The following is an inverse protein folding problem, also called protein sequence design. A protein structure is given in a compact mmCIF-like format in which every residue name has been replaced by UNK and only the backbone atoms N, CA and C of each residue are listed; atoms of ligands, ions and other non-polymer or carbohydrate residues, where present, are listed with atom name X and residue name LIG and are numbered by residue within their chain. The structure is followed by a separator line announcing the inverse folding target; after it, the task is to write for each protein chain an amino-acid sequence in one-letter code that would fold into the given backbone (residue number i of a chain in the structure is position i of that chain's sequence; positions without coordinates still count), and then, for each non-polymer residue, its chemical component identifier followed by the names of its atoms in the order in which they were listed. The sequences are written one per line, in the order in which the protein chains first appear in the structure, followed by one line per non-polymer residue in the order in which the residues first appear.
data_IF_549259200277
#
_entry.id   IF_549259200277
#
_cell.length_a   1.000
_cell.length_b   1.000
_cell.length_c   1.000
_cell.angle_alpha   90.00
_cell.angle_beta   90.00
_cell.angle_gamma   90.00
#
_symmetry.space_group_name_H-M   'P 1'
#
loop_
_entity.id
_entity.type
_entity.pdbx_description
1 polymer ?
#
# COMPACT_ATOMS: atom_id res chain seq x y z
N UNK A 1 5.49 43.58 53.42
CA UNK A 1 5.97 43.20 52.58
C UNK A 1 5.06 41.86 52.31
N UNK A 2 4.19 42.22 51.37
CA UNK A 2 3.37 40.93 51.10
C UNK A 2 3.85 40.31 49.79
N UNK A 3 4.29 39.14 49.65
CA UNK A 3 4.78 38.08 48.76
C UNK A 3 3.80 37.56 47.90
N UNK A 4 4.07 38.00 46.76
CA UNK A 4 3.10 37.78 45.98
C UNK A 4 3.58 36.44 45.58
N UNK A 5 2.64 35.27 45.43
CA UNK A 5 2.88 33.61 45.15
C UNK A 5 2.41 33.73 43.52
N UNK A 6 3.16 33.72 43.01
CA UNK A 6 2.59 33.57 41.57
C UNK A 6 2.46 32.03 41.22
N UNK A 7 1.03 31.39 41.20
CA UNK A 7 1.21 30.22 40.76
C UNK A 7 1.17 30.17 39.50
N UNK A 8 2.58 29.32 38.86
CA UNK A 8 2.86 28.75 37.08
C UNK A 8 1.55 27.78 37.03
N UNK A 9 1.03 28.14 36.52
CA UNK A 9 -0.13 26.69 36.03
C UNK A 9 0.48 26.25 34.80
N UNK A 10 1.45 25.29 34.96
CA UNK A 10 1.60 24.41 33.88
C UNK A 10 0.95 23.49 33.42
N UNK A 11 0.05 23.85 32.29
CA UNK A 11 -0.40 23.19 31.35
C UNK A 11 0.14 22.03 31.28
N UNK A 12 -0.03 20.62 31.81
CA UNK A 12 0.35 19.65 30.83
C UNK A 12 -0.99 19.46 30.12
N UNK A 13 -0.56 19.81 28.85
CA UNK A 13 -2.05 19.01 27.43
C UNK A 13 -1.04 17.45 28.13
N UNK A 14 -2.01 17.25 28.58
CA UNK A 14 -2.58 15.03 28.51
C UNK A 14 -2.62 15.12 27.10
N UNK A 15 -1.23 14.57 26.70
CA UNK A 15 -1.84 13.63 25.54
C UNK A 15 -2.73 12.91 25.98
N UNK A 16 -3.89 13.04 24.58
CA UNK A 16 -4.92 12.52 24.58
C UNK A 16 -4.13 11.47 23.89
N UNK A 17 -3.71 10.11 24.25
CA UNK A 17 -3.52 8.88 24.45
C UNK A 17 -4.89 8.29 23.09
N UNK A 18 -4.49 7.67 22.23
CA UNK A 18 -5.56 7.32 21.63
C UNK A 18 -6.84 6.62 22.20
N UNK A 19 -8.07 6.99 22.03
CA UNK A 19 -8.93 6.22 22.39
C UNK A 19 -9.79 4.93 21.97
N UNK A 20 -9.34 4.60 21.14
CA UNK A 20 -9.39 2.64 20.76
C UNK A 20 -8.59 2.55 19.70
N UNK A 21 -7.58 1.64 19.75
CA UNK A 21 -6.65 0.29 19.17
C UNK A 21 -7.63 -0.13 17.79
N UNK A 22 -7.45 -0.67 16.70
CA UNK A 22 -7.97 -1.07 16.13
C UNK A 22 -8.65 -2.45 16.61
N UNK A 23 -9.73 -2.86 15.78
CA UNK A 23 -10.83 -4.30 16.58
C UNK A 23 -10.05 -4.71 15.80
N UNK A 24 -9.81 -6.30 16.49
CA UNK A 24 -9.35 -7.45 15.68
C UNK A 24 -10.49 -8.43 15.59
N UNK A 25 -10.32 -8.60 14.10
CA UNK A 25 -11.49 -9.37 13.05
C UNK A 25 -10.63 -11.48 12.88
N UNK A 26 -11.52 -11.85 14.04
CA UNK A 26 -11.08 -13.43 13.91
C UNK A 26 -11.69 -13.89 12.88
N UNK A 27 -13.04 -13.67 12.10
CA UNK A 27 -13.27 -14.09 10.75
C UNK A 27 -12.72 -14.19 9.42
N UNK A 28 -11.32 -12.91 9.76
CA UNK A 28 -11.23 -12.25 7.90
C UNK A 28 -10.26 -13.18 7.73
N UNK A 29 -10.15 -13.39 6.44
CA UNK A 29 -9.33 -14.48 5.46
C UNK A 29 -8.25 -14.88 5.56
N UNK A 30 -7.68 -15.67 5.18
CA UNK A 30 -5.69 -15.85 5.61
C UNK A 30 -5.09 -14.61 4.51
N UNK A 31 -4.24 -14.05 5.43
CA UNK A 31 -3.49 -12.75 4.36
C UNK A 31 -4.20 -11.23 4.32
N UNK A 32 -3.34 -10.41 4.44
CA UNK A 32 -3.32 -9.33 5.17
C UNK A 32 -4.24 -7.51 4.22
N UNK A 33 -5.02 -7.12 4.67
CA UNK A 33 -5.55 -5.97 4.75
C UNK A 33 -7.12 -6.28 5.17
N UNK A 34 -7.91 -5.56 5.90
CA UNK A 34 -9.20 -5.24 6.11
C UNK A 34 -9.13 -4.00 6.45
N UNK A 35 -9.27 -2.90 5.53
CA UNK A 35 -9.45 -1.49 6.11
C UNK A 35 -11.24 -1.61 6.44
N UNK A 36 -10.95 -1.18 8.28
CA UNK A 36 -12.08 -0.94 8.84
C UNK A 36 -12.78 0.49 8.13
N UNK A 37 -13.72 0.91 7.13
CA UNK A 37 -14.17 1.54 6.37
C UNK A 37 -13.50 1.17 4.81
N UNK A 38 -13.57 0.02 4.31
CA UNK A 38 -13.33 -0.38 3.00
C UNK A 38 -14.23 -0.51 2.82
N UNK A 39 -15.35 -0.29 2.06
CA UNK A 39 -16.82 -0.94 1.55
C UNK A 39 -16.93 -2.14 2.21
N UNK A 40 -18.49 -2.45 2.68
CA UNK A 40 -18.92 -3.74 2.45
C UNK A 40 -18.70 -4.69 0.95
N UNK A 41 -17.87 -4.71 0.15
CA UNK A 41 -17.67 -5.11 -1.11
C UNK A 41 -16.44 -5.80 -1.41
N UNK A 42 -16.74 -7.25 -1.81
CA UNK A 42 -15.97 -7.99 -2.28
C UNK A 42 -15.62 -8.14 -3.60
N UNK A 43 -14.73 -8.78 -4.23
CA UNK A 43 -14.62 -9.27 -5.27
C UNK A 43 -14.79 -10.44 -5.57
N UNK A 44 -15.91 -11.54 -5.86
CA UNK A 44 -15.74 -12.93 -6.20
C UNK A 44 -16.15 -13.02 -7.74
N UNK A 45 -15.00 -13.55 -8.08
CA UNK A 45 -15.42 -14.10 -10.08
C UNK A 45 -15.34 -12.94 -10.99
N UNK A 46 -14.22 -11.85 -10.38
CA UNK A 46 -14.48 -10.56 -11.38
C UNK A 46 -15.80 -9.70 -11.05
N UNK A 47 -16.52 -9.74 -9.86
CA UNK A 47 -17.67 -8.96 -9.86
C UNK A 47 -17.84 -8.57 -8.28
N UNK A 48 -18.54 -7.64 -8.06
CA UNK A 48 -18.48 -6.61 -6.93
C UNK A 48 -19.58 -7.45 -6.33
N UNK A 49 -19.13 -7.90 -5.31
CA UNK A 49 -20.27 -8.88 -4.50
C UNK A 49 -20.53 -8.06 -3.23
N UNK A 50 -21.54 -7.75 -2.47
CA UNK A 50 -21.74 -7.69 -1.11
C UNK A 50 -21.95 -8.45 -0.19
N UNK A 51 -22.29 -9.80 -0.39
CA UNK A 51 -21.69 -10.48 0.20
C UNK A 51 -20.46 -10.89 0.36
N UNK A 52 -20.07 -10.63 2.09
CA UNK A 52 -18.56 -11.06 2.09
C UNK A 52 -18.39 -12.82 2.41
N UNK A 53 -18.02 -13.38 1.01
CA UNK A 53 -17.46 -14.83 1.34
C UNK A 53 -15.98 -14.84 1.76
N UNK A 54 -15.95 -15.89 2.99
CA UNK A 54 -15.05 -16.20 3.13
C UNK A 54 -13.73 -16.57 2.09
N UNK A 55 -12.57 -16.20 2.07
CA UNK A 55 -11.67 -15.91 1.05
C UNK A 55 -11.15 -15.40 0.07
N UNK A 56 -11.57 -14.23 0.39
CA UNK A 56 -11.37 -13.01 -1.15
C UNK A 56 -10.73 -12.01 -0.20
N UNK A 57 -9.36 -11.34 -0.65
CA UNK A 57 -8.31 -10.59 -0.16
C UNK A 57 -9.15 -8.68 -0.59
N UNK A 58 -8.83 -8.12 -0.09
CA UNK A 58 -9.48 -6.81 0.10
C UNK A 58 -8.66 -5.87 0.44
N UNK A 59 -7.85 -5.32 -1.11
CA UNK A 59 -7.49 -4.19 -1.15
C UNK A 59 -6.11 -3.90 -0.42
N UNK A 60 -5.25 -3.48 -1.67
CA UNK A 60 -3.85 -3.36 -1.45
C UNK A 60 -3.38 -2.17 -1.63
N UNK A 61 -4.37 -0.81 -2.05
CA UNK A 61 -4.29 0.55 -1.47
C UNK A 61 -4.61 1.73 -0.66
N UNK A 62 -4.35 1.96 0.41
CA UNK A 62 -5.48 2.86 1.12
C UNK A 62 -5.95 3.61 0.67
N UNK A 63 -7.08 4.16 1.32
CA UNK A 63 -8.35 4.72 0.48
C UNK A 63 -7.60 6.99 0.63
N UNK A 64 -7.72 7.35 -0.15
CA UNK A 64 -7.15 8.56 -0.35
C UNK A 64 -7.30 9.42 0.95
N UNK A 65 -6.65 9.93 1.36
CA UNK A 65 -6.47 11.14 2.25
C UNK A 65 -6.33 12.56 1.46
N UNK A 66 -6.69 13.12 2.59
CA UNK A 66 -6.80 14.90 1.74
C UNK A 66 -6.56 15.65 2.91
N UNK A 67 -5.33 16.75 2.39
CA UNK A 67 -5.30 17.97 3.30
C UNK A 67 -6.26 18.35 4.13
N UNK A 68 -5.64 19.01 5.13
CA UNK A 68 -6.87 19.51 6.28
C UNK A 68 -7.54 18.75 6.64
N UNK A 69 -7.71 16.91 6.67
CA UNK A 69 -8.58 16.26 7.37
C UNK A 69 -7.70 15.27 8.06
N UNK A 70 -8.58 14.04 8.98
CA UNK A 70 -7.67 13.42 9.84
C UNK A 70 -8.16 12.13 8.79
N UNK A 71 -7.62 11.26 9.06
CA UNK A 71 -7.83 9.85 7.86
C UNK A 71 -6.95 8.86 9.14
N UNK A 72 -7.74 7.58 8.71
CA UNK A 72 -7.69 6.46 9.09
C UNK A 72 -7.71 5.24 7.83
N UNK A 73 -6.88 4.11 8.28
CA UNK A 73 -6.92 2.79 7.93
C UNK A 73 -6.25 1.73 8.50
N UNK A 74 -7.07 0.67 8.96
CA UNK A 74 -7.00 -0.57 9.51
C UNK A 74 -6.57 -1.48 8.61
N UNK A 75 -5.68 -2.61 9.01
CA UNK A 75 -5.00 -3.87 8.42
C UNK A 75 -5.47 -4.96 9.28
N UNK A 76 -6.46 -5.92 9.22
CA UNK A 76 -6.20 -7.18 10.06
C UNK A 76 -5.35 -7.60 9.66
N UNK A 77 -4.81 -8.56 10.76
CA UNK A 77 -3.48 -9.29 10.62
C UNK A 77 -4.24 -10.82 10.89
N UNK A 78 -3.33 -12.10 9.93
CA UNK A 78 -3.64 -13.44 10.39
C UNK A 78 -2.47 -14.19 9.95
N UNK A 79 -1.92 -14.43 11.07
CA UNK A 79 -0.29 -15.21 10.81
C UNK A 79 -0.57 -16.93 11.03
N UNK A 80 -0.18 -17.27 10.08
CA UNK A 80 -0.39 -18.64 9.95
C UNK A 80 0.39 -19.60 10.72
N UNK A 81 0.17 -21.09 11.29
CA UNK A 81 0.98 -20.97 12.39
C UNK A 81 2.04 -22.11 11.50
N UNK A 82 2.30 -21.92 10.48
CA UNK A 82 3.72 -22.97 9.65
C UNK A 82 3.74 -21.70 8.64
N UNK A 83 5.16 -21.62 7.73
CA UNK A 83 5.56 -21.23 6.61
C UNK A 83 6.36 -22.08 5.83
N UNK A 84 7.16 -21.49 4.45
CA UNK A 84 8.05 -22.08 4.19
C UNK A 84 8.42 -20.67 3.34
N UNK A 85 9.67 -20.96 3.37
CA UNK A 85 11.06 -19.98 3.13
C UNK A 85 12.55 -20.23 2.69
N UNK A 86 13.16 -19.35 1.84
CA UNK A 86 14.26 -19.78 0.95
C UNK A 86 15.37 -19.09 1.96
N UNK A 87 16.55 -20.23 2.33
CA UNK A 87 17.39 -19.57 3.33
C UNK A 87 18.33 -20.06 2.91
N UNK A 88 19.77 -20.14 2.64
CA UNK A 88 21.30 -20.35 2.69
C UNK A 88 22.09 -20.65 3.88
N UNK A 89 22.11 -22.29 4.18
CA UNK A 89 23.05 -22.59 5.30
C UNK A 89 24.46 -22.68 4.76
N UNK A 90 24.97 -21.54 3.83
CA UNK A 90 26.68 -21.97 3.13
C UNK A 90 26.47 -23.44 2.12
N UNK A 91 25.19 -23.29 1.49
CA UNK A 91 25.22 -24.64 0.27
C UNK A 91 24.25 -23.91 -0.76
N UNK A 92 23.63 -23.08 -0.75
CA UNK A 92 23.29 -22.16 -2.09
C UNK A 92 21.86 -21.86 -1.40
N UNK A 93 21.16 -21.29 -1.99
CA UNK A 93 19.78 -21.03 -0.99
C UNK A 93 18.84 -22.20 -1.40
N UNK A 94 17.99 -22.88 -0.25
CA UNK A 94 17.16 -23.82 0.03
C UNK A 94 15.62 -23.61 0.45
N UNK A 95 15.31 -24.23 -0.33
CA UNK A 95 13.03 -23.76 0.29
C UNK A 95 13.48 -24.84 1.64
N UNK A 96 12.74 -24.31 2.54
CA UNK A 96 12.69 -24.71 3.94
C UNK A 96 11.06 -24.89 4.07
N UNK A 97 10.30 -25.97 4.04
CA UNK A 97 9.11 -26.19 4.21
C UNK A 97 8.93 -26.87 5.78
N UNK A 98 7.31 -26.36 6.03
CA UNK A 98 7.07 -26.72 7.68
C UNK A 98 7.60 -26.20 8.72
N UNK A 99 8.63 -24.81 8.40
CA UNK A 99 8.83 -24.08 8.98
C UNK A 99 7.62 -23.35 10.50
N UNK A 100 7.50 -23.94 11.51
CA UNK A 100 6.77 -23.41 12.56
C UNK A 100 7.11 -22.10 12.91
N UNK A 101 5.80 -21.11 13.09
CA UNK A 101 5.81 -19.20 13.32
C UNK A 101 6.05 -19.88 14.71
N UNK A 102 6.95 -18.96 15.23
CA UNK A 102 6.71 -18.95 16.97
C UNK A 102 6.43 -17.85 16.98
N UNK A 103 6.50 -16.47 16.60
CA UNK A 103 6.01 -15.19 16.33
C UNK A 103 6.54 -14.27 15.22
N UNK A 104 5.75 -13.68 14.70
CA UNK A 104 5.75 -12.18 13.52
C UNK A 104 5.90 -10.70 14.83
N UNK A 105 6.27 -9.92 14.93
CA UNK A 105 6.72 -8.46 15.03
C UNK A 105 6.50 -7.59 14.01
N UNK A 106 5.93 -6.32 14.24
CA UNK A 106 6.43 -5.02 13.49
C UNK A 106 7.58 -4.71 14.10
N UNK A 107 8.73 -4.59 12.99
CA UNK A 107 9.81 -4.09 13.71
C UNK A 107 9.77 -2.23 13.56
N UNK A 108 9.64 -2.01 12.00
CA UNK A 108 9.44 -0.67 12.03
C UNK A 108 8.15 -0.39 10.84
N UNK A 109 8.27 0.89 10.25
CA UNK A 109 7.22 1.24 8.95
C UNK A 109 7.58 2.29 8.32
N UNK A 110 7.83 2.27 7.46
CA UNK A 110 8.72 2.68 6.62
C UNK A 110 8.48 3.56 5.12
N UNK A 111 9.01 4.93 4.62
CA UNK A 111 8.94 5.12 3.14
C UNK A 111 9.95 4.55 2.45
N UNK A 112 9.32 4.01 1.47
CA UNK A 112 10.26 3.17 0.10
C UNK A 112 10.92 4.29 -0.59
N UNK A 113 9.54 4.61 -1.07
CA UNK A 113 9.62 5.82 -2.39
C UNK A 113 8.73 6.95 -2.21
N UNK A 114 8.54 8.14 -2.52
CA UNK A 114 7.49 9.29 -2.82
C UNK A 114 7.57 10.06 -3.78
N UNK A 115 6.42 10.22 -4.24
CA UNK A 115 6.35 11.37 -5.53
C UNK A 115 6.36 12.91 -4.87
N UNK A 116 7.01 13.01 -3.81
CA UNK A 116 7.35 14.66 -3.29
C UNK A 116 8.84 14.30 -2.88
N UNK A 117 9.46 13.13 -3.34
CA UNK A 117 11.08 12.86 -3.19
C UNK A 117 11.44 12.98 -1.72
N UNK A 118 10.42 12.90 -0.46
CA UNK A 118 10.25 12.70 1.27
C UNK A 118 10.92 11.13 1.69
N UNK A 119 11.56 10.78 2.23
CA UNK A 119 12.42 9.45 2.70
C UNK A 119 11.64 9.28 3.88
N UNK A 120 11.03 10.11 4.77
CA UNK A 120 10.31 10.20 5.90
C UNK A 120 8.86 10.04 5.37
N UNK A 121 8.42 9.12 6.37
CA UNK A 121 6.54 9.02 6.85
C UNK A 121 6.11 10.62 6.76
N UNK A 122 5.03 11.04 5.71
CA UNK A 122 4.41 12.14 6.12
C UNK A 122 3.98 12.73 7.46
N UNK A 123 4.27 14.33 8.11
CA UNK A 123 4.35 14.71 8.87
C UNK A 123 2.73 14.48 10.07
N UNK A 124 2.89 14.10 11.48
CA UNK A 124 1.62 13.93 11.95
C UNK A 124 0.83 12.22 11.46
N UNK A 125 1.75 11.70 10.37
CA UNK A 125 1.54 10.06 10.05
C UNK A 125 1.83 9.18 11.16
N UNK A 126 0.96 8.67 11.65
CA UNK A 126 1.24 7.59 12.99
C UNK A 126 0.76 6.21 12.55
N UNK A 127 1.43 5.52 13.28
CA UNK A 127 0.68 4.21 13.17
C UNK A 127 0.82 3.39 14.58
N UNK A 128 -0.25 2.17 15.01
CA UNK A 128 -0.40 1.12 15.73
C UNK A 128 -1.00 0.08 15.73
N UNK A 129 -1.10 -0.84 16.53
CA UNK A 129 -1.44 -1.84 16.20
C UNK A 129 -1.67 -2.57 17.48
N UNK A 130 -2.84 -4.29 16.94
CA UNK A 130 -3.67 -4.96 17.98
C UNK A 130 -2.52 -6.08 17.94
N UNK A 131 -1.59 -6.87 19.09
CA UNK A 131 -0.81 -7.90 19.37
C UNK A 131 -2.14 -9.17 19.57
N UNK A 132 -1.72 -10.59 19.22
CA UNK A 132 -2.31 -11.71 19.59
C UNK A 132 -2.81 -12.19 20.86
N UNK A 133 -2.28 -10.90 21.73
CA UNK A 133 -3.02 -11.53 23.38
C UNK A 133 -3.72 -9.93 23.23
N UNK A 134 -4.06 -8.92 22.40
CA UNK A 134 -5.41 -8.00 22.19
C UNK A 134 -4.27 -6.47 23.15
N UNK A 135 -3.01 -6.80 23.26
CA UNK A 135 -2.12 -5.41 23.49
C UNK A 135 -1.51 -5.06 22.15
N UNK A 136 -0.44 -4.00 22.87
CA UNK A 136 -0.14 -2.93 21.73
C UNK A 136 1.22 -3.49 21.43
N UNK A 137 1.59 -4.11 21.68
CA UNK A 137 2.84 -4.77 21.54
C UNK A 137 3.45 -5.06 20.04
N UNK A 138 2.42 -5.14 19.35
CA UNK A 138 2.64 -5.67 17.57
C UNK A 138 3.35 -7.02 17.59
N UNK A 139 3.08 -8.05 18.55
CA UNK A 139 3.77 -9.04 18.09
C UNK A 139 2.32 -10.61 18.18
N UNK A 140 2.57 -11.14 17.48
CA UNK A 140 1.51 -12.09 17.04
C UNK A 140 1.97 -13.84 17.16
N UNK A 141 1.62 -14.82 17.75
CA UNK A 141 2.32 -16.16 17.25
C UNK A 141 1.70 -16.31 16.55
N UNK A 142 2.32 -17.78 15.82
CA UNK A 142 1.62 -19.02 15.05
C UNK A 142 -0.09 -19.05 15.28
N UNK A 143 -0.79 -18.39 13.95
CA UNK A 143 -2.14 -18.86 14.24
C UNK A 143 -3.20 -17.41 15.11
N UNK A 144 -1.98 -16.30 15.11
CA UNK A 144 -2.93 -15.17 16.09
C UNK A 144 -3.76 -14.62 15.46
N UNK A 145 -4.12 -13.91 15.39
CA UNK A 145 -5.16 -12.52 14.59
C UNK A 145 -4.77 -11.18 15.13
N UNK A 146 -5.03 -10.43 14.55
CA UNK A 146 -4.72 -9.06 14.95
C UNK A 146 -5.37 -7.43 14.20
N UNK A 147 -4.23 -6.74 14.17
CA UNK A 147 -4.76 -5.44 13.35
C UNK A 147 -3.32 -4.33 13.56
N UNK A 148 -3.34 -3.81 12.62
CA UNK A 148 -2.82 -2.69 12.18
C UNK A 148 -3.22 -1.40 12.19
N UNK A 149 -3.23 0.07 12.35
CA UNK A 149 -3.63 0.99 11.98
C UNK A 149 -2.81 1.93 11.51
N UNK A 150 -2.95 2.96 10.24
CA UNK A 150 -2.17 3.58 10.16
C UNK A 150 -3.24 5.09 9.67
N UNK A 151 -2.56 6.52 10.26
CA UNK A 151 -3.45 7.25 9.76
C UNK A 151 -2.82 8.81 10.74
N UNK A 152 -3.44 9.92 10.43
CA UNK A 152 -3.63 11.31 10.80
C UNK A 152 -4.31 11.49 12.21
N UNK A 153 -4.12 11.57 13.35
CA UNK A 153 -5.23 11.91 14.28
C UNK A 153 -5.34 13.35 14.61
N UNK A 154 -4.90 14.30 13.41
CA UNK A 154 -4.72 15.27 13.44
C UNK A 154 -4.79 15.79 12.31
N UNK A 155 -5.26 16.98 11.76
CA UNK A 155 -5.33 17.75 10.34
C UNK A 155 -4.23 17.21 9.61
N UNK A 156 -4.04 16.72 8.40
CA UNK A 156 -3.13 16.46 7.44
C UNK A 156 -2.32 18.02 7.15
N UNK A 157 -1.14 18.01 7.55
CA UNK A 157 -0.22 19.39 7.21
C UNK A 157 -0.15 19.84 5.56
N UNK A 158 -0.57 21.11 5.83
CA UNK A 158 -0.16 21.58 3.92
C UNK A 158 1.66 21.34 3.56
N UNK A 159 1.17 20.78 1.82
CA UNK A 159 2.37 19.98 1.48
C UNK A 159 2.85 18.88 1.78
N UNK A 160 1.95 17.75 2.33
CA UNK A 160 1.88 16.70 2.53
C UNK A 160 1.32 15.67 1.15
N UNK A 161 1.25 16.51 0.46
CA UNK A 161 0.52 15.86 -0.84
C UNK A 161 1.58 15.20 -1.51
N UNK A 162 0.98 13.80 -1.80
CA UNK A 162 1.99 13.04 -2.64
C UNK A 162 1.44 11.93 -2.50
N UNK A 163 1.82 10.75 -3.49
CA UNK A 163 1.64 9.46 -2.47
C UNK A 163 2.55 8.87 -1.94
N UNK A 164 2.82 7.86 -0.88
CA UNK A 164 4.49 7.24 -0.14
C UNK A 164 3.84 6.15 -0.44
N UNK A 165 4.81 5.30 -0.92
CA UNK A 165 4.87 3.83 -0.85
C UNK A 165 5.46 3.40 0.67
N UNK A 166 4.81 2.79 1.58
CA UNK A 166 4.65 2.39 2.93
C UNK A 166 5.09 0.90 2.61
N UNK A 167 6.53 0.59 3.63
CA UNK A 167 6.52 -0.68 3.85
C UNK A 167 6.90 -0.73 5.41
N UNK A 168 5.81 -1.96 5.87
CA UNK A 168 6.20 -2.82 6.99
C UNK A 168 7.26 -3.92 7.47
N UNK A 169 8.30 -3.17 8.58
CA UNK A 169 9.50 -3.83 8.18
C UNK A 169 8.79 -5.11 9.11
N UNK A 170 8.84 -6.36 9.52
CA UNK A 170 8.17 -7.46 10.00
C UNK A 170 9.65 -8.10 10.81
N UNK A 171 9.98 -8.43 12.15
CA UNK A 171 11.08 -9.93 12.39
C UNK A 171 9.81 -10.40 12.59
N UNK A 172 10.14 -11.91 12.38
CA UNK A 172 9.86 -12.86 12.09
C UNK A 172 10.64 -13.65 13.07
N UNK A 173 10.15 -14.42 14.20
CA UNK A 173 10.82 -16.02 14.49
C UNK A 173 9.82 -16.73 14.37
N UNK A 174 10.82 -18.11 13.97
CA UNK A 174 10.29 -19.51 13.70
C UNK A 174 11.24 -20.65 13.99
N UNK A 175 10.84 -21.71 13.87
CA UNK A 175 11.52 -22.91 14.69
C UNK A 175 11.42 -23.81 13.37
N UNK A 176 12.74 -24.34 12.56
CA UNK A 176 12.57 -25.33 11.35
C UNK A 176 13.30 -26.74 12.53
N UNK A 177 12.46 -28.04 12.34
CA UNK A 177 13.07 -29.43 12.96
C UNK A 177 13.86 -30.05 11.76
N UNK A 178 14.68 -30.26 12.07
CA UNK A 178 15.74 -31.13 11.32
C UNK A 178 15.92 -32.71 11.89
N UNK A 179 15.75 -33.36 11.42
CA UNK A 179 16.08 -34.55 12.36
C UNK A 179 15.84 -34.57 13.67
N UNK A 180 14.84 -33.80 14.56
CA UNK A 180 14.15 -33.82 15.69
C UNK A 180 14.57 -32.78 16.51
N UNK A 181 15.79 -32.16 15.58
CA UNK A 181 16.50 -30.90 16.76
C UNK A 181 15.87 -29.72 15.89
N UNK A 182 15.42 -28.87 16.90
CA UNK A 182 14.98 -27.31 16.62
C UNK A 182 16.08 -26.44 16.21
N UNK A 183 15.76 -25.86 15.16
CA UNK A 183 17.05 -25.03 15.02
C UNK A 183 15.66 -23.72 14.73
N UNK A 184 15.96 -22.37 15.47
CA UNK A 184 15.68 -21.39 15.76
C UNK A 184 16.55 -20.45 14.39
N UNK A 185 15.42 -19.83 13.93
CA UNK A 185 15.48 -18.26 12.41
C UNK A 185 14.66 -17.64 12.95
N UNK A 186 15.39 -16.52 13.19
CA UNK A 186 15.30 -14.98 13.47
C UNK A 186 15.45 -14.27 12.38
N UNK A 187 14.78 -13.60 11.86
CA UNK A 187 15.12 -13.05 10.51
C UNK A 187 13.87 -11.33 10.21
N UNK A 188 14.80 -10.54 9.78
CA UNK A 188 13.38 -9.20 9.15
C UNK A 188 13.43 -9.39 8.01
N UNK A 189 12.28 -9.39 7.70
CA UNK A 189 11.56 -9.39 6.27
C UNK A 189 11.05 -7.86 5.62
N UNK A 190 11.59 -7.70 4.50
CA UNK A 190 10.51 -6.08 4.21
C UNK A 190 10.19 -6.17 2.77
N UNK A 191 9.81 -7.59 2.12
CA UNK A 191 8.87 -7.86 1.28
C UNK A 191 7.99 -8.49 1.46
N UNK A 192 7.60 -8.47 2.46
CA UNK A 192 6.03 -9.08 2.85
C UNK A 192 4.96 -8.18 2.48
N UNK A 193 5.22 -7.15 3.43
CA UNK A 193 4.28 -5.92 3.67
C UNK A 193 4.64 -4.71 2.89
N UNK A 194 5.33 -4.35 1.73
CA UNK A 194 6.07 -3.60 0.66
C UNK A 194 5.17 -3.00 -0.01
N UNK A 195 4.00 -3.30 -0.75
CA UNK A 195 2.80 -2.88 -1.38
C UNK A 195 2.09 -1.93 -1.23
N UNK A 196 2.10 -1.48 0.51
CA UNK A 196 0.98 -0.39 0.66
C UNK A 196 1.45 0.88 0.07
N UNK A 197 0.28 1.86 -0.22
CA UNK A 197 0.67 3.23 -0.86
C UNK A 197 -0.71 4.33 0.31
N UNK A 198 -0.17 5.32 0.32
CA UNK A 198 -1.26 6.38 0.83
C UNK A 198 -0.84 7.39 -0.10
N UNK A 199 -1.77 7.87 -0.72
CA UNK A 199 -2.32 8.56 -1.67
C UNK A 199 -2.95 9.89 -0.77
N UNK A 200 -2.07 11.25 -0.49
CA UNK A 200 -2.31 12.04 -0.19
C UNK A 200 -2.91 13.07 -1.36
N UNK A 201 -4.28 14.09 -1.06
CA UNK A 201 -5.19 14.73 -2.17
C UNK A 201 -5.06 16.30 -1.66
N UNK A 202 -5.02 17.11 -2.42
CA UNK A 202 -5.13 18.91 -1.82
C UNK A 202 -6.81 19.07 -1.66
N UNK A 203 -7.56 18.36 -1.98
CA UNK A 203 -9.06 18.37 -1.97
C UNK A 203 -10.02 17.50 -2.49
N UNK A 204 -10.89 17.12 -1.18
CA UNK A 204 -11.95 16.22 -1.87
C UNK A 204 -13.35 16.71 -3.04
N UNK A 205 -12.36 16.21 -4.12
CA UNK A 205 -13.41 15.83 -5.13
C UNK A 205 -14.93 15.35 -4.66
N UNK A 206 -15.60 15.31 -5.00
CA UNK A 206 -16.97 14.70 -4.50
C UNK A 206 -17.71 13.79 -5.10
N UNK A 207 -16.63 12.73 -5.78
CA UNK A 207 -16.75 11.66 -6.51
C UNK A 207 -16.03 10.58 -5.45
N UNK A 208 -17.02 9.52 -5.30
CA UNK A 208 -16.68 8.46 -4.60
C UNK A 208 -15.38 7.75 -4.85
N UNK A 209 -14.64 7.21 -4.13
CA UNK A 209 -13.24 6.99 -4.37
C UNK A 209 -13.48 5.51 -5.45
N UNK A 210 -13.38 5.74 -6.54
CA UNK A 210 -13.03 4.64 -7.10
C UNK A 210 -11.86 3.29 -7.15
N UNK A 211 -12.46 2.40 -6.28
CA UNK A 211 -11.34 1.48 -6.45
C UNK A 211 -10.18 1.14 -7.37
N UNK A 212 -8.55 1.00 -7.30
CA UNK A 212 -8.11 1.15 -8.72
C UNK A 212 -7.33 -0.28 -8.04
N UNK A 213 -7.97 -1.73 -8.38
CA UNK A 213 -7.68 -2.86 -8.25
C UNK A 213 -6.47 -3.26 -9.27
N UNK A 214 -4.58 -2.72 -8.80
CA UNK A 214 -3.50 -3.10 -9.48
C UNK A 214 -3.37 -3.91 -9.96
N UNK A 215 -3.99 -5.34 -9.73
CA UNK A 215 -3.88 -6.70 -10.46
C UNK A 215 -5.01 -7.28 -11.09
N UNK A 216 -5.55 -5.77 -11.91
CA UNK A 216 -6.18 -6.10 -13.47
C UNK A 216 -6.06 -5.07 -14.29
N UNK A 217 -5.72 -5.53 -15.40
CA UNK A 217 -5.77 -4.72 -16.83
C UNK A 217 -6.73 -3.48 -16.99
N UNK A 218 -6.39 -2.55 -15.95
CA UNK A 218 -6.45 -0.81 -15.90
C UNK A 218 -5.86 0.04 -15.74
N UNK A 219 -6.01 1.25 -16.59
CA UNK A 219 -5.04 2.21 -16.61
C UNK A 219 -5.63 3.48 -14.89
N UNK A 220 -4.26 3.17 -14.73
CA UNK A 220 -3.98 4.01 -13.14
C UNK A 220 -3.95 5.47 -13.39
N UNK A 221 -4.00 5.83 -14.14
CA UNK A 221 -3.57 7.53 -14.86
C UNK A 221 -2.19 7.99 -15.50
N UNK A 222 -2.25 9.03 -15.91
CA UNK A 222 -1.18 9.30 -16.71
C UNK A 222 -0.61 10.86 -15.87
N UNK A 223 0.64 10.89 -15.45
CA UNK A 223 1.36 12.04 -15.29
C UNK A 223 3.05 13.07 -15.35
N UNK A 224 3.25 13.80 -15.09
CA UNK A 224 2.58 15.09 -15.08
C UNK A 224 1.37 15.14 -16.31
N UNK A 225 0.29 15.52 -16.12
CA UNK A 225 -0.74 16.15 -17.14
C UNK A 225 -1.26 17.44 -16.90
N UNK A 226 -1.21 18.19 -17.49
CA UNK A 226 -0.37 18.87 -18.72
C UNK A 226 1.29 18.49 -18.52
N UNK A 227 1.46 18.19 -19.62
CA UNK A 227 2.93 17.36 -19.61
C UNK A 227 4.21 18.17 -20.66
N UNK A 228 5.20 18.95 -20.09
CA UNK A 228 5.91 19.59 -20.54
C UNK A 228 7.07 18.86 -21.22
N UNK A 229 8.07 17.86 -20.25
CA UNK A 229 8.86 17.42 -21.28
C UNK A 229 9.06 15.52 -21.47
N UNK A 230 8.09 14.90 -20.67
CA UNK A 230 7.36 13.67 -20.71
C UNK A 230 6.31 13.15 -19.92
N UNK A 231 5.48 12.77 -20.19
CA UNK A 231 4.19 12.09 -19.22
C UNK A 231 4.58 10.59 -18.73
N UNK A 232 4.40 9.91 -17.45
CA UNK A 232 4.54 8.93 -17.05
C UNK A 232 2.98 8.39 -17.09
N UNK A 233 2.57 7.09 -18.23
CA UNK A 233 1.71 6.15 -17.67
C UNK A 233 1.45 5.34 -17.17
N UNK A 234 0.51 5.24 -16.19
CA UNK A 234 0.77 4.35 -15.05
C UNK A 234 -0.76 2.79 -15.37
N UNK A 235 -0.49 1.77 -15.43
CA UNK A 235 -1.11 1.05 -15.37
C UNK A 235 -1.01 -0.13 -14.84
N UNK A 236 -2.42 -1.25 -14.46
CA UNK A 236 -2.31 -1.91 -13.44
C UNK A 236 -2.40 -3.46 -14.54
N UNK A 237 -1.66 -4.46 -14.24
CA UNK A 237 -1.60 -5.85 -15.18
C UNK A 237 -2.11 -6.94 -14.18
N UNK A 238 -2.99 -8.19 -14.82
CA UNK A 238 -3.01 -9.04 -14.08
C UNK A 238 -2.47 -10.46 -14.61
N UNK A 239 -1.20 -9.88 -15.36
CA UNK A 239 -0.16 -11.27 -15.86
C UNK A 239 0.88 -10.56 -16.17
N UNK A 240 2.11 -11.63 -16.16
CA UNK A 240 3.42 -10.94 -16.90
C UNK A 240 3.09 -11.13 -18.14
N UNK A 241 2.60 -10.08 -19.02
CA UNK A 241 2.72 -10.50 -20.55
C UNK A 241 3.14 -9.22 -20.99
N UNK A 242 3.72 -9.39 -22.77
CA UNK A 242 3.93 -8.38 -23.17
C UNK A 242 2.82 -7.29 -23.51
N UNK A 243 3.11 -6.28 -23.71
CA UNK A 243 2.21 -5.14 -23.79
C UNK A 243 2.31 -4.23 -25.19
N UNK A 244 1.18 -3.43 -25.63
CA UNK A 244 1.82 -2.55 -27.11
C UNK A 244 0.97 -1.05 -26.02
N UNK A 245 1.63 -0.25 -26.23
CA UNK A 245 1.58 0.83 -26.06
C UNK A 245 1.84 1.84 -27.33
N UNK A 246 0.57 2.36 -27.42
CA UNK A 246 -0.01 4.03 -28.64
C UNK A 246 -0.02 4.78 -28.42
N UNK A 247 0.40 6.08 -29.06
CA UNK A 247 0.03 7.42 -29.02
C UNK A 247 -0.51 8.16 -30.10
N UNK A 248 -1.11 8.17 -30.00
CA UNK A 248 -2.53 9.11 -31.30
C UNK A 248 -2.53 10.83 -30.86
N UNK A 249 -2.20 11.18 -32.05
CA UNK A 249 -2.58 12.41 -32.15
C UNK A 249 -4.10 12.83 -32.62
N UNK A 250 -4.67 13.92 -32.42
CA UNK A 250 -5.96 14.19 -32.74
C UNK A 250 -6.58 13.90 -34.16
N UNK A 251 -5.87 13.83 -34.80
CA UNK A 251 -6.43 13.08 -36.35
C UNK A 251 -6.63 11.76 -36.49
N UNK A 252 -6.05 10.95 -35.32
CA UNK A 252 -6.06 9.72 -35.40
C UNK A 252 -4.53 9.26 -35.65
N UNK A 253 -3.44 9.85 -35.97
CA UNK A 253 -2.56 9.54 -36.17
C UNK A 253 -1.39 8.68 -35.33
N UNK A 254 -1.19 7.15 -35.33
CA UNK A 254 -0.14 6.75 -34.57
C UNK A 254 1.14 7.78 -34.41
N UNK A 255 1.73 8.45 -33.53
CA UNK A 255 2.64 9.49 -33.74
C UNK A 255 3.97 8.79 -32.47
N UNK A 256 3.94 7.95 -31.68
CA UNK A 256 4.51 6.84 -31.03
C UNK A 256 4.11 5.28 -31.19
N UNK A 257 4.28 4.37 -31.21
CA UNK A 257 4.93 3.03 -31.06
C UNK A 257 5.54 2.29 -30.22
N UNK A 258 5.30 1.56 -28.78
CA UNK A 258 6.23 0.26 -28.36
C UNK A 258 6.03 -0.85 -27.95
N UNK A 259 6.42 -1.64 -27.40
CA UNK A 259 6.13 -2.85 -27.10
C UNK A 259 7.02 -3.31 -26.05
N UNK A 260 6.49 -3.26 -24.83
CA UNK A 260 7.23 -3.93 -23.51
C UNK A 260 6.43 -4.66 -22.77
N UNK A 261 7.45 -5.54 -21.91
CA UNK A 261 7.18 -6.96 -20.96
C UNK A 261 6.53 -6.22 -19.97
N UNK A 262 5.48 -6.11 -19.05
CA UNK A 262 4.55 -5.74 -18.25
C UNK A 262 4.86 -6.85 -16.92
N UNK A 263 5.00 -6.22 -15.74
CA UNK A 263 4.74 -7.44 -14.41
C UNK A 263 3.39 -7.78 -13.87
N UNK A 264 3.32 -8.31 -12.94
CA UNK A 264 1.61 -8.00 -12.92
C UNK A 264 2.17 -7.33 -11.64
N UNK A 265 0.17 -6.73 -11.34
CA UNK A 265 0.37 -6.09 -10.16
C UNK A 265 0.83 -3.85 -11.31
N UNK A 266 1.51 -3.28 -10.38
CA UNK A 266 1.64 -1.50 -10.81
C UNK A 266 2.80 -1.87 -12.18
N UNK A 267 2.82 -1.20 -13.10
CA UNK A 267 3.70 -0.78 -14.42
C UNK A 267 3.39 0.87 -14.82
N UNK A 268 5.05 0.96 -14.81
CA UNK A 268 4.66 2.43 -16.23
C UNK A 268 5.30 2.03 -16.89
N UNK A 269 5.06 3.49 -18.06
CA UNK A 269 5.86 3.90 -18.94
C UNK A 269 5.34 5.42 -19.66
N UNK A 270 7.40 5.38 -19.51
CA UNK A 270 7.07 6.98 -19.75
C UNK A 270 7.77 7.13 -21.32
N UNK A 271 6.73 8.29 -22.00
CA UNK A 271 6.18 9.19 -22.84
C UNK A 271 7.21 10.14 -23.14
N UNK A 272 7.99 10.10 -23.89
CA UNK A 272 8.78 11.75 -24.64
C UNK A 272 7.83 12.66 -25.23
N UNK A 273 7.38 13.44 -24.20
CA UNK A 273 7.06 14.83 -25.26
C UNK A 273 7.66 15.91 -25.72
N UNK A 274 8.73 15.73 -26.18
CA UNK A 274 9.98 16.97 -26.50
C UNK A 274 9.55 17.06 -28.10
N UNK A 275 9.53 15.63 -28.69
CA UNK A 275 9.28 15.93 -29.98
C UNK A 275 8.12 15.99 -31.02
N UNK A 276 7.13 15.81 -29.89
CA UNK A 276 5.53 16.13 -30.03
C UNK A 276 4.97 17.52 -29.98
N UNK A 277 4.02 17.79 -30.92
CA UNK A 277 3.46 19.47 -30.68
C UNK A 277 2.73 19.57 -29.72
N UNK A 278 2.29 20.99 -29.01
CA UNK A 278 1.43 21.46 -28.13
C UNK A 278 0.13 20.86 -28.39
N UNK A 279 -0.46 20.13 -27.69
CA UNK A 279 -1.69 19.85 -28.18
C UNK A 279 -2.61 18.12 -27.11
N UNK A 280 -3.40 17.62 -27.54
CA UNK A 280 -4.18 16.49 -26.83
C UNK A 280 -3.29 15.70 -27.78
N UNK A 281 -2.86 14.04 -26.77
CA UNK A 281 -3.35 13.07 -27.69
C UNK A 281 -3.51 11.99 -26.79
N UNK A 282 -4.13 10.98 -27.51
CA UNK A 282 -4.79 9.69 -26.91
C UNK A 282 -3.58 8.62 -26.44
N UNK A 283 -3.36 8.04 -25.72
CA UNK A 283 -2.40 6.95 -25.25
C UNK A 283 -3.42 5.70 -25.40
N UNK A 284 -3.11 4.56 -25.62
CA UNK A 284 -3.67 3.52 -26.42
C UNK A 284 -2.70 2.36 -25.25
N UNK A 285 -3.05 1.68 -24.59
CA UNK A 285 -2.29 0.69 -23.61
C UNK A 285 -3.33 -0.61 -23.92
N UNK A 286 -2.66 -1.88 -24.60
CA UNK A 286 -2.99 -3.24 -24.97
C UNK A 286 -2.32 -4.14 -24.54
N UNK A 287 -3.29 -5.42 -24.12
CA UNK A 287 -2.84 -6.45 -24.27
C UNK A 287 -3.59 -7.45 -24.65
N UNK A 288 -3.55 -8.85 -24.44
CA UNK A 288 -4.11 -10.02 -25.52
C UNK A 288 -5.40 -10.08 -25.18
N UNK A 289 -5.60 -9.32 -23.81
CA UNK A 289 -7.28 -9.64 -23.53
C UNK A 289 -8.18 -8.04 -23.75
N UNK A 290 -7.71 -7.09 -24.22
CA UNK A 290 -8.16 -5.68 -24.04
C UNK A 290 -7.25 -4.48 -24.28
N UNK A 291 -8.15 -3.50 -23.99
CA UNK A 291 -7.13 -2.05 -24.55
C UNK A 291 -7.91 -1.05 -23.48
N UNK A 292 -7.03 -0.27 -23.36
CA UNK A 292 -6.97 0.73 -22.15
C UNK A 292 -6.89 2.27 -22.74
N UNK A 293 -7.48 3.22 -22.51
CA UNK A 293 -7.84 4.65 -23.23
C UNK A 293 -7.24 5.71 -22.04
N UNK A 294 -5.90 6.62 -22.38
CA UNK A 294 -5.75 7.56 -21.64
C UNK A 294 -5.67 9.12 -22.42
N UNK A 295 -5.99 10.31 -22.03
CA UNK A 295 -6.17 11.50 -22.45
C UNK A 295 -5.17 12.63 -22.10
N UNK A 296 -3.71 12.90 -22.73
CA UNK A 296 -2.88 13.71 -22.17
C UNK A 296 -2.90 14.53 -22.97
N UNK A 297 -2.32 16.12 -22.05
CA UNK A 297 -1.90 17.05 -22.87
C UNK A 297 -0.90 17.62 -22.84
N UNK A 298 -0.13 18.10 -24.30
CA UNK A 298 1.20 18.54 -24.04
C UNK A 298 1.46 19.75 -24.13
N UNK A 299 2.02 20.37 -23.60
CA UNK A 299 2.49 21.93 -24.06
C UNK A 299 3.51 22.65 -24.67
#
# INVERSE_FOLDING_TARGET
MIKNLSFLTIFLLSYMAFPQACVVNETQAPFLADPVGAYEMQIVDNMVSLDLSEGYDTLTAFPNAFEGSVYEAVVGIRVPNDTSFVYDLGSGPQLFEDVQLNSISVNSVVVTESTNGSTELPAGFAWECVGGDGGDACEWSGGDYGCLRFGFDEPIAAGSVGAYRINVLLDVSATYSFSGIPIPIDITVDDLLNYYVLVIDEEQSSSNPEIVSLQSFQLIGSFPNPATDHVNVQYGNDKFEEISIKLYDILGNVVMSSQNQSSIGFNEFVINTNNLLSGMYTVVVSNHNGHMIDRIIVQ
#
